data_IF_402448105652
#
_entry.id   IF_402448105652
#
_cell.length_a   1.000
_cell.length_b   1.000
_cell.length_c   1.000
_cell.angle_alpha   90.00
_cell.angle_beta   90.00
_cell.angle_gamma   90.00
#
_symmetry.space_group_name_H-M   'P 1'
#
loop_
_entity.id
_entity.type
_entity.pdbx_description
1 polymer ?
#
# COMPACT_ATOMS: atom_id res chain seq x y z
N UNK A 1 7.29 17.66 -0.37
CA UNK A 1 7.29 16.31 0.05
C UNK A 1 7.04 15.92 1.26
N UNK A 2 6.16 14.78 1.69
CA UNK A 2 6.32 13.98 2.61
C UNK A 2 7.18 12.72 2.83
N UNK A 3 8.12 12.72 3.92
CA UNK A 3 8.31 11.29 3.70
C UNK A 3 7.53 9.78 4.46
N UNK A 4 7.31 8.62 4.48
CA UNK A 4 6.88 7.55 5.69
C UNK A 4 8.49 7.02 5.08
N UNK A 5 8.12 5.37 6.26
CA UNK A 5 8.99 5.28 6.63
C UNK A 5 8.15 3.69 6.65
N UNK A 6 8.65 2.40 6.58
CA UNK A 6 8.01 0.73 6.60
C UNK A 6 9.00 -0.02 6.19
N UNK A 7 8.39 -1.35 6.18
CA UNK A 7 9.22 -2.34 6.22
C UNK A 7 8.61 -3.14 5.33
N UNK A 8 9.72 -3.94 4.66
CA UNK A 8 9.88 -4.88 3.36
C UNK A 8 8.88 -6.04 4.03
N UNK A 9 7.39 -6.73 3.26
CA UNK A 9 7.20 -8.02 3.55
C UNK A 9 6.65 -8.38 2.22
N UNK A 10 6.47 -9.83 3.01
CA UNK A 10 6.42 -10.95 1.21
C UNK A 10 4.96 -10.78 1.38
N UNK A 11 4.38 -10.97 0.11
CA UNK A 11 2.99 -10.71 -0.23
C UNK A 11 2.86 -11.99 -0.54
N UNK A 12 1.25 -12.53 -1.04
CA UNK A 12 1.30 -13.76 -0.94
C UNK A 12 0.64 -14.02 -2.74
N UNK A 13 1.35 -13.14 -3.45
CA UNK A 13 1.27 -13.42 -4.83
C UNK A 13 0.39 -13.10 -5.59
N UNK A 14 -0.65 -12.77 -4.72
CA UNK A 14 -2.56 -12.30 -5.07
C UNK A 14 -2.37 -10.67 -6.00
N UNK A 15 -1.24 -10.01 -6.09
CA UNK A 15 -1.08 -8.96 -6.58
C UNK A 15 -0.72 -9.01 -7.91
N UNK A 16 0.04 -10.46 -8.59
CA UNK A 16 0.27 -10.91 -9.75
C UNK A 16 -1.30 -10.75 -10.64
N UNK A 17 -1.98 -11.61 -10.30
CA UNK A 17 -3.09 -12.25 -10.80
C UNK A 17 -3.94 -10.92 -11.10
N UNK A 18 -3.99 -9.84 -10.28
CA UNK A 18 -4.76 -8.39 -9.83
C UNK A 18 -4.00 -7.66 -10.96
N UNK A 19 -2.58 -7.67 -10.75
CA UNK A 19 -2.07 -6.49 -11.81
C UNK A 19 -1.93 -7.02 -13.42
N UNK A 20 -1.73 -8.46 -13.20
CA UNK A 20 -1.47 -9.22 -14.96
C UNK A 20 -3.07 -8.96 -15.64
N UNK A 21 -4.15 -8.50 -14.89
CA UNK A 21 -5.55 -8.14 -15.90
C UNK A 21 -5.79 -7.01 -15.39
N UNK A 22 -4.90 -6.04 -15.24
CA UNK A 22 -4.94 -4.66 -15.52
C UNK A 22 -3.52 -3.85 -16.11
N UNK A 23 -2.54 -4.77 -15.92
CA UNK A 23 -1.50 -3.84 -16.83
C UNK A 23 -1.18 -3.23 -17.85
N UNK A 24 -1.53 -3.46 -18.51
CA UNK A 24 -2.12 -2.38 -19.84
C UNK A 24 -2.59 -1.30 -19.44
N UNK A 25 -3.80 -0.77 -18.58
CA UNK A 25 -4.32 0.68 -18.43
C UNK A 25 -3.28 0.75 -16.98
N UNK A 26 -2.94 0.21 -16.53
CA UNK A 26 -1.71 0.81 -15.44
C UNK A 26 -0.53 1.48 -16.26
N UNK A 27 -0.42 0.55 -17.31
CA UNK A 27 1.06 1.20 -18.58
C UNK A 27 0.73 2.35 -19.00
N UNK A 28 -0.92 2.15 -19.48
CA UNK A 28 -1.38 3.50 -20.24
C UNK A 28 -0.97 4.80 -19.43
N UNK A 29 -1.61 4.42 -17.63
CA UNK A 29 -2.12 5.68 -16.80
C UNK A 29 -0.35 6.23 -16.52
N UNK A 30 0.40 5.68 -16.25
CA UNK A 30 1.55 5.68 -15.76
C UNK A 30 2.72 5.78 -16.54
N UNK A 31 2.47 5.54 -18.02
CA UNK A 31 3.78 5.65 -18.97
C UNK A 31 4.76 4.60 -18.86
N UNK A 32 4.56 4.05 -17.99
CA UNK A 32 5.86 2.73 -17.69
C UNK A 32 5.45 1.48 -17.92
N UNK A 33 6.39 0.65 -18.18
CA UNK A 33 6.12 -0.40 -18.63
C UNK A 33 6.40 -1.45 -17.02
N UNK A 34 5.45 -1.93 -16.38
CA UNK A 34 4.95 -2.56 -14.99
C UNK A 34 6.05 -3.46 -14.94
N UNK A 35 6.83 -3.91 -13.96
CA UNK A 35 7.36 -5.52 -13.77
C UNK A 35 5.97 -5.95 -13.26
N UNK A 36 6.33 -7.65 -13.69
CA UNK A 36 4.71 -8.16 -13.27
C UNK A 36 5.04 -8.64 -11.31
N UNK A 37 4.26 -7.61 -10.60
CA UNK A 37 4.31 -7.54 -9.72
C UNK A 37 3.86 -6.30 -8.59
N UNK A 38 4.31 -6.46 -7.20
CA UNK A 38 4.65 -5.54 -6.94
C UNK A 38 5.35 -5.85 -5.16
N UNK A 39 6.37 -4.32 -4.62
CA UNK A 39 6.83 -4.29 -3.31
C UNK A 39 5.77 -4.36 -2.30
N UNK A 40 5.83 -5.01 -1.73
CA UNK A 40 4.58 -4.79 -0.03
C UNK A 40 6.01 -4.12 1.35
N UNK A 41 4.80 -3.32 1.33
CA UNK A 41 5.57 -2.20 2.48
C UNK A 41 4.44 -2.15 3.56
N UNK A 42 4.93 -2.71 5.19
CA UNK A 42 3.63 -1.91 6.06
C UNK A 42 4.65 -1.40 6.54
N UNK A 43 4.37 -0.13 6.71
CA UNK A 43 4.48 1.36 7.27
C UNK A 43 4.20 1.32 8.55
N UNK A 44 5.24 2.07 9.66
CA UNK A 44 5.70 2.46 10.78
C UNK A 44 4.26 3.09 11.03
N UNK A 45 4.08 3.83 10.46
CA UNK A 45 2.88 4.86 10.72
C UNK A 45 1.27 4.41 9.73
N UNK A 46 0.46 4.78 10.16
CA UNK A 46 -0.71 4.71 8.95
C UNK A 46 -0.71 5.84 7.80
N UNK A 47 -1.08 5.56 6.79
CA UNK A 47 -1.25 7.19 5.90
C UNK A 47 -2.11 6.72 5.32
N UNK A 48 -3.27 8.02 5.37
CA UNK A 48 -4.27 7.99 4.44
C UNK A 48 -4.14 9.04 3.59
N UNK A 49 -4.11 8.32 2.00
CA UNK A 49 -4.20 9.44 0.86
C UNK A 49 -5.12 9.43 0.36
N UNK A 50 -5.27 10.65 -0.14
CA UNK A 50 -6.48 11.36 -0.85
C UNK A 50 -6.89 11.18 -1.90
N UNK A 51 -8.07 10.46 -2.10
CA UNK A 51 -8.36 9.69 -3.65
C UNK A 51 -8.55 10.54 -4.57
N UNK A 52 -9.06 11.80 -4.67
CA UNK A 52 -9.02 12.72 -5.75
C UNK A 52 -7.80 13.07 -6.49
N UNK A 53 -6.49 13.05 -5.57
CA UNK A 53 -5.22 12.45 -6.32
C UNK A 53 -4.61 11.71 -6.97
N UNK A 54 -5.43 10.77 -7.02
CA UNK A 54 -4.70 9.46 -7.28
C UNK A 54 -5.66 9.05 -9.05
N UNK A 55 -4.82 8.35 -9.46
CA UNK A 55 -5.43 7.98 -10.75
C UNK A 55 -5.84 6.24 -10.77
N UNK A 56 -6.68 6.35 -10.89
CA UNK A 56 -8.10 5.15 -10.40
C UNK A 56 -8.25 4.09 -12.15
N UNK A 57 -7.93 3.40 -11.36
CA UNK A 57 -8.64 1.77 -12.58
C UNK A 57 -9.18 1.06 -11.98
N UNK A 58 -9.88 0.13 -12.79
CA UNK A 58 -10.43 -1.22 -12.47
C UNK A 58 -11.82 -0.49 -11.96
N UNK A 59 -12.45 0.04 -12.47
CA UNK A 59 -13.88 0.94 -12.22
C UNK A 59 -13.65 1.96 -10.89
N UNK A 60 -12.76 2.47 -10.77
CA UNK A 60 -12.08 3.35 -9.21
C UNK A 60 -12.16 2.42 -8.28
N UNK A 61 -12.25 0.97 -8.69
CA UNK A 61 -11.78 0.22 -7.43
C UNK A 61 -10.45 0.04 -6.69
N UNK A 62 -9.54 0.70 -8.01
CA UNK A 62 -8.38 0.72 -7.64
C UNK A 62 -7.76 2.12 -7.88
N UNK A 63 -6.59 2.12 -7.33
CA UNK A 63 -5.32 3.71 -6.74
C UNK A 63 -3.90 3.57 -6.73
N UNK A 64 -3.45 4.56 -7.71
CA UNK A 64 -1.91 4.36 -8.03
C UNK A 64 -1.73 6.27 -8.09
N UNK A 65 -0.89 6.33 -6.90
CA UNK A 65 -0.31 7.52 -6.64
C UNK A 65 1.23 7.83 -6.94
N UNK A 66 1.79 8.46 -7.56
CA UNK A 66 3.28 8.74 -7.71
C UNK A 66 3.78 8.83 -6.62
N UNK A 67 5.28 7.99 -6.08
CA UNK A 67 6.35 8.19 -4.95
C UNK A 67 7.70 8.04 -5.60
N UNK A 68 8.54 8.06 -4.77
CA UNK A 68 9.63 7.23 -4.82
C UNK A 68 10.25 6.59 -3.97
N UNK A 69 11.34 5.91 -4.53
CA UNK A 69 12.02 5.38 -3.07
C UNK A 69 13.37 5.67 -3.74
N UNK A 70 14.56 6.06 -2.41
CA UNK A 70 15.66 6.37 -3.16
C UNK A 70 15.88 7.03 -4.54
N UNK A 71 14.98 8.02 -4.82
CA UNK A 71 14.68 8.46 -6.02
C UNK A 71 14.24 8.25 -6.91
N UNK A 72 14.29 6.49 -7.28
CA UNK A 72 13.32 6.34 -8.43
C UNK A 72 12.32 6.13 -8.08
N UNK A 73 11.78 7.21 -9.45
CA UNK A 73 10.19 7.18 -9.89
C UNK A 73 9.69 5.62 -9.43
N UNK A 74 8.43 5.59 -8.09
CA UNK A 74 7.38 4.42 -8.70
C UNK A 74 6.30 4.89 -8.47
N UNK A 75 5.21 4.03 -8.02
CA UNK A 75 3.76 3.77 -8.16
C UNK A 75 3.33 3.23 -7.01
N UNK A 76 2.60 3.86 -5.72
CA UNK A 76 2.06 3.46 -4.42
C UNK A 76 0.93 2.76 -5.50
N UNK A 77 0.23 1.41 -5.01
CA UNK A 77 -1.01 1.33 -5.17
C UNK A 77 -1.27 0.87 -3.88
N UNK A 78 -2.94 0.67 -3.70
CA UNK A 78 -4.08 0.62 -3.28
C UNK A 78 -5.53 0.17 -3.62
N UNK A 79 -6.33 -1.00 -2.92
CA UNK A 79 -7.40 -0.96 -3.10
C UNK A 79 -8.67 -0.31 -2.52
N UNK A 80 -9.67 -0.57 -2.96
CA UNK A 80 -11.04 -0.11 -1.95
C UNK A 80 -10.54 -0.97 -0.77
N UNK A 81 -10.41 -0.08 0.67
CA UNK A 81 -10.08 -0.82 1.72
C UNK A 81 -8.60 -1.20 2.14
N UNK A 82 -7.74 -1.18 1.39
CA UNK A 82 -6.95 -1.50 2.00
C UNK A 82 -6.21 -0.54 3.44
N UNK A 83 -5.51 -1.59 4.47
CA UNK A 83 -5.25 -0.39 5.35
C UNK A 83 -4.47 0.32 5.21
N UNK A 84 -4.07 1.75 6.55
CA UNK A 84 -3.51 2.40 6.08
C UNK A 84 -2.04 2.39 5.99
N UNK A 85 -1.91 1.51 6.93
CA UNK A 85 -0.30 1.21 7.19
C UNK A 85 0.24 -0.21 6.04
N UNK A 86 -1.21 -0.23 4.72
CA UNK A 86 -0.43 -1.27 3.50
C UNK A 86 -0.07 -0.39 2.65
N UNK A 87 0.96 -0.56 1.79
CA UNK A 87 1.26 0.19 0.34
C UNK A 87 1.40 -1.00 -0.63
N UNK A 88 1.43 -1.20 -1.52
CA UNK A 88 1.82 -1.95 -2.46
C UNK A 88 2.95 -0.97 -3.60
N UNK A 89 4.36 -1.04 -4.25
CA UNK A 89 4.47 -0.34 -4.81
C UNK A 89 4.64 -1.19 -6.16
N UNK A 90 4.11 -0.41 -7.04
CA UNK A 90 4.89 -0.72 -8.40
C UNK A 90 5.73 -0.03 -9.26
N UNK A 91 6.17 -0.61 -10.38
CA UNK A 91 7.86 0.31 -10.52
C UNK A 91 8.14 -0.85 -12.07
N UNK A 92 8.52 -0.59 -12.42
CA UNK A 92 9.12 -0.99 -14.03
C UNK A 92 10.36 -1.65 -13.69
N UNK A 93 10.84 -1.81 -12.66
CA UNK A 93 11.85 -2.75 -12.19
C UNK A 93 11.70 -3.93 -10.91
N UNK A 94 11.88 -4.68 -11.05
CA UNK A 94 11.99 -5.65 -9.51
C UNK A 94 12.84 -5.07 -8.29
N UNK A 95 12.38 -3.97 -7.70
CA UNK A 95 12.65 -3.31 -6.21
C UNK A 95 13.54 -3.96 -5.57
N UNK A 96 13.31 -5.34 -5.41
CA UNK A 96 13.72 -6.35 -4.35
C UNK A 96 15.57 -6.63 -4.72
N UNK A 97 15.67 -6.78 -6.68
CA UNK A 97 16.85 -7.14 -6.64
C UNK A 97 17.69 -5.08 -6.87
N UNK A 98 17.43 -4.27 -7.48
CA UNK A 98 17.78 -3.32 -7.64
C UNK A 98 17.95 -2.14 -6.18
N UNK A 99 17.53 -2.65 -5.41
CA UNK A 99 17.69 -2.54 -3.68
C UNK A 99 18.24 -3.51 -2.52
N UNK A 100 18.39 -4.26 -3.40
CA UNK A 100 18.57 -5.19 -2.40
C UNK A 100 18.01 -5.83 -1.51
N UNK A 101 16.47 -5.32 -1.55
CA UNK A 101 15.44 -5.47 -0.30
C UNK A 101 15.07 -7.05 0.04
N UNK A 102 15.52 -7.45 1.26
CA UNK A 102 14.99 -8.45 2.04
C UNK A 102 13.42 -8.29 2.86
N UNK A 103 13.10 -9.57 3.47
CA UNK A 103 11.67 -9.26 4.35
C UNK A 103 12.70 -8.43 5.19
N UNK A 104 11.74 -7.95 6.49
CA UNK A 104 12.34 -6.92 7.44
C UNK A 104 12.88 -5.82 6.63
N UNK A 105 13.60 -5.69 5.89
CA UNK A 105 13.96 -4.54 4.67
C UNK A 105 13.52 -2.71 5.54
N UNK A 106 14.04 -2.06 5.92
CA UNK A 106 13.67 -1.11 6.19
C UNK A 106 14.17 0.05 4.90
N UNK A 107 12.69 0.56 4.78
CA UNK A 107 12.28 1.64 3.44
C UNK A 107 11.72 3.06 3.29
N UNK A 108 12.54 4.02 3.17
CA UNK A 108 11.54 5.43 3.19
C UNK A 108 11.26 5.97 1.59
N UNK A 109 9.85 6.10 1.69
CA UNK A 109 9.16 6.59 0.53
C UNK A 109 8.65 7.88 0.99
N UNK A 110 9.45 8.47 -0.37
CA UNK A 110 8.95 10.08 -0.56
C UNK A 110 7.75 10.43 -1.19
N UNK A 111 6.68 10.71 -1.09
CA UNK A 111 5.26 11.43 -2.19
C UNK A 111 5.18 12.90 -1.40
N UNK A 112 4.36 13.54 -2.66
CA UNK A 112 3.96 14.80 -2.63
C UNK A 112 2.66 14.43 -1.05
N UNK A 113 2.87 15.77 -0.64
CA UNK A 113 2.27 15.68 1.08
C UNK A 113 1.29 16.58 0.81
N UNK A 114 0.56 17.18 -0.88
CA UNK A 114 -0.93 16.91 -1.09
C UNK A 114 -2.05 15.45 -1.33
N UNK A 115 -0.92 15.01 -1.49
CA UNK A 115 -1.14 13.54 -1.34
C UNK A 115 -1.80 12.93 0.05
N UNK A 116 -1.49 13.16 0.95
CA UNK A 116 -1.78 12.68 2.11
C UNK A 116 -2.96 13.83 2.72
N UNK A 117 -3.84 13.10 3.26
CA UNK A 117 -4.96 13.18 4.32
C UNK A 117 -4.80 13.09 5.59
N UNK A 118 -5.38 14.15 6.51
CA UNK A 118 -5.43 14.09 7.75
C UNK A 118 -6.19 12.41 7.89
N UNK A 119 -6.32 12.40 9.07
CA UNK A 119 -6.73 10.66 9.46
C UNK A 119 -7.45 11.45 10.57
N UNK A 120 -8.61 11.57 10.90
CA UNK A 120 -9.71 11.62 12.04
C UNK A 120 -9.16 10.78 13.07
N UNK A 121 -9.63 11.24 13.90
CA UNK A 121 -9.50 10.65 15.49
C UNK A 121 -9.74 8.74 15.30
N UNK A 122 -10.80 8.57 14.41
CA UNK A 122 -11.78 7.08 14.42
C UNK A 122 -10.73 6.48 13.45
N UNK A 123 -9.91 7.07 12.67
CA UNK A 123 -9.11 5.98 11.92
C UNK A 123 -7.60 6.33 12.73
N UNK A 124 -7.29 7.15 13.78
CA UNK A 124 -6.01 7.05 13.90
C UNK A 124 -6.18 5.69 15.12
N UNK A 125 -7.45 5.65 16.06
CA UNK A 125 -7.83 4.71 17.13
C UNK A 125 -8.03 3.12 16.21
N UNK A 126 -8.74 3.17 14.94
CA UNK A 126 -8.62 2.19 14.39
C UNK A 126 -7.05 1.38 13.65
N UNK A 127 -6.28 2.09 13.88
CA UNK A 127 -4.91 2.07 13.45
C UNK A 127 -4.00 1.34 14.49
N UNK A 128 -4.27 2.22 15.57
CA UNK A 128 -3.61 1.50 17.19
C UNK A 128 -4.20 0.76 17.36
N UNK A 129 -5.55 0.22 17.57
CA UNK A 129 -6.34 -1.10 17.99
C UNK A 129 -5.77 -2.27 16.72
N UNK A 130 -5.73 -1.78 15.48
CA UNK A 130 -5.58 -2.89 14.85
C UNK A 130 -4.15 -3.41 14.84
N UNK A 131 -3.25 -2.96 14.75
CA UNK A 131 -1.53 -2.40 14.48
C UNK A 131 -1.23 -2.98 15.94
N UNK A 132 -1.61 -2.22 16.87
CA UNK A 132 -0.93 -2.11 17.75
C UNK A 132 -1.32 -3.04 19.11
N UNK A 133 -2.31 -3.78 19.01
CA UNK A 133 -2.71 -5.54 19.36
C UNK A 133 -1.97 -6.71 18.81
N UNK A 134 -1.15 -6.38 18.10
CA UNK A 134 -0.66 -7.85 17.61
C UNK A 134 -0.53 -7.74 15.42
N UNK A 135 -1.01 -6.92 15.03
CA UNK A 135 -1.24 -7.22 13.61
C UNK A 135 0.34 -6.96 13.20
N UNK A 136 1.20 -5.94 13.34
CA UNK A 136 2.29 -5.79 12.82
C UNK A 136 3.29 -6.99 12.71
N UNK A 137 3.02 -8.17 13.98
CA UNK A 137 3.90 -9.34 13.93
C UNK A 137 2.92 -10.70 13.30
N UNK A 138 1.42 -10.37 13.53
CA UNK A 138 1.04 -11.21 12.17
C UNK A 138 1.00 -11.16 10.49
N UNK A 139 1.48 -10.02 10.23
CA UNK A 139 1.78 -9.70 8.60
C UNK A 139 3.00 -10.01 8.52
N UNK A 140 4.26 -10.37 9.33
CA UNK A 140 5.22 -10.73 9.44
C UNK A 140 5.17 -12.61 9.32
N UNK A 141 4.19 -13.32 9.94
CA UNK A 141 3.99 -14.98 9.57
C UNK A 141 3.23 -14.70 8.37
N UNK A 142 3.65 -16.27 7.85
CA UNK A 142 2.83 -16.55 6.44
C UNK A 142 1.25 -16.64 6.33
N UNK A 143 1.03 -16.93 7.75
CA UNK A 143 -0.33 -16.93 7.71
C UNK A 143 -1.58 -15.90 8.64
N UNK A 144 -1.99 -15.42 7.18
CA UNK A 144 -3.26 -14.70 7.19
C UNK A 144 -4.64 -14.82 7.27
N UNK A 145 -5.33 -15.54 8.17
CA UNK A 145 -6.58 -15.66 7.89
C UNK A 145 -7.28 -14.02 8.41
N UNK A 146 -8.13 -13.69 7.43
CA UNK A 146 -8.65 -12.46 7.61
C UNK A 146 -10.03 -13.15 8.41
N UNK A 147 -9.91 -13.59 9.85
CA UNK A 147 -10.49 -13.41 10.70
C UNK A 147 -12.16 -12.36 10.24
N UNK A 148 -13.14 -12.90 10.56
CA UNK A 148 -14.79 -12.12 10.41
C UNK A 148 -14.90 -11.29 11.12
N UNK A 149 -13.81 -11.15 12.38
CA UNK A 149 -14.57 -10.21 13.40
C UNK A 149 -13.29 -9.24 13.29
N UNK A 150 -12.22 -9.33 12.77
CA UNK A 150 -11.32 -8.22 11.83
C UNK A 150 -12.14 -7.41 11.28
N UNK A 151 -12.55 -7.95 9.99
CA UNK A 151 -13.28 -7.47 8.87
C UNK A 151 -14.29 -6.65 9.34
N UNK A 152 -15.11 -7.08 10.12
CA UNK A 152 -16.03 -6.40 11.06
C UNK A 152 -15.51 -5.01 11.20
N UNK A 153 -15.23 -5.40 12.27
CA UNK A 153 -14.07 -3.98 13.01
C UNK A 153 -13.35 -2.93 12.14
N UNK A 154 -12.82 -3.33 11.03
CA UNK A 154 -12.60 -2.68 9.83
C UNK A 154 -13.52 -1.87 9.46
N UNK A 155 -14.81 -2.27 9.27
CA UNK A 155 -15.45 -1.54 8.36
C UNK A 155 -15.98 -0.81 9.34
N UNK A 156 -16.20 -1.16 10.75
CA UNK A 156 -16.80 -0.26 11.78
C UNK A 156 -15.85 0.56 11.94
N UNK A 157 -14.56 0.61 11.76
CA UNK A 157 -14.07 1.92 12.25
C UNK A 157 -13.60 2.81 10.91
N UNK A 158 -13.80 2.42 9.59
CA UNK A 158 -13.32 3.02 8.75
C UNK A 158 -11.93 3.09 8.17
N UNK A 159 -11.24 1.92 8.74
CA UNK A 159 -10.07 1.35 8.33
C UNK A 159 -9.59 1.01 7.14
N UNK A 160 -8.81 1.96 6.36
CA UNK A 160 -8.33 1.78 5.25
C UNK A 160 -9.08 3.05 4.21
N UNK A 161 -8.80 2.42 2.76
CA UNK A 161 -8.79 3.62 1.28
C UNK A 161 -9.98 3.65 1.14
N UNK A 162 -10.82 4.41 1.01
CA UNK A 162 -12.07 4.68 0.68
C UNK A 162 -12.53 5.60 -0.40
N UNK A 163 -13.43 5.81 -1.64
CA UNK A 163 -14.12 6.64 -2.27
C UNK A 163 -14.23 7.90 -1.70
#
# INVERSE_FOLDING_TARGET
>A
MRRVEGIVSSGRGRANEHIAHSVEEIEHLTGLRIFPGSLNIVLDDGVKLRVACAKKFDNGRRFIWPAFIAGQPVWIYRWQGTPFHIMEILSDKKLREVFDLKDGSKVKIDLNEDFVEKMCLREKISTLVIWGFGRSHLYYRRTYTSNRMIFFARRCMRDGQRK
#
